data_IF_775003103903
#
_entry.id   IF_775003103903
#
_cell.length_a   1.000
_cell.length_b   1.000
_cell.length_c   1.000
_cell.angle_alpha   90.00
_cell.angle_beta   90.00
_cell.angle_gamma   90.00
#
_symmetry.space_group_name_H-M   'P 1'
#
loop_
_entity.id
_entity.type
_entity.pdbx_description
1 polymer ?
#
# COMPACT_ATOMS: atom_id res chain seq x y z
N UNK A 1 -4.78 -46.17 -13.64
CA UNK A 1 -6.15 -45.21 -13.10
C UNK A 1 -5.36 -44.58 -11.69
N UNK A 2 -4.95 -45.87 -11.24
CA UNK A 2 -4.51 -45.39 -9.82
C UNK A 2 -2.99 -44.47 -9.83
N UNK A 3 -2.05 -44.36 -10.45
CA UNK A 3 -0.84 -43.44 -10.70
C UNK A 3 -1.30 -42.29 -10.83
N UNK A 4 -2.78 -41.77 -12.25
CA UNK A 4 -3.04 -40.99 -12.72
C UNK A 4 -3.24 -39.97 -11.68
N UNK A 5 -4.35 -40.69 -10.43
CA UNK A 5 -4.95 -40.45 -9.64
C UNK A 5 -3.83 -39.66 -8.21
N UNK A 6 -3.15 -40.50 -8.24
CA UNK A 6 -2.08 -40.12 -7.13
C UNK A 6 -1.53 -38.70 -7.94
N UNK A 7 -1.17 -38.21 -8.93
CA UNK A 7 -0.16 -37.61 -9.96
C UNK A 7 -1.52 -36.09 -9.27
N UNK A 8 -2.84 -35.95 -9.87
CA UNK A 8 -3.65 -35.28 -9.92
C UNK A 8 -3.40 -34.92 -8.32
N UNK A 9 -3.70 -35.66 -7.39
CA UNK A 9 -3.47 -35.36 -5.99
C UNK A 9 -2.73 -34.34 -5.51
N UNK A 10 -1.28 -34.92 -6.30
CA UNK A 10 -0.11 -33.81 -5.89
C UNK A 10 -0.28 -32.53 -6.72
N UNK A 11 -0.47 -32.64 -7.67
CA UNK A 11 -0.86 -31.25 -8.11
C UNK A 11 -1.63 -30.37 -7.18
N UNK A 12 -2.77 -31.05 -7.02
CA UNK A 12 -3.90 -30.25 -5.97
C UNK A 12 -2.70 -29.78 -4.72
N UNK A 13 -2.50 -30.41 -3.96
CA UNK A 13 -1.74 -30.53 -3.21
C UNK A 13 -0.75 -28.93 -2.86
N UNK A 14 -0.69 -29.39 -4.20
CA UNK A 14 1.27 -28.31 -4.49
C UNK A 14 0.91 -26.92 -4.51
N UNK A 15 -0.65 -27.03 -5.41
CA UNK A 15 -1.45 -25.65 -6.09
C UNK A 15 -1.77 -25.20 -4.33
N UNK A 16 -2.38 -25.67 -3.58
CA UNK A 16 -3.01 -25.21 -2.31
C UNK A 16 -1.63 -24.85 -1.57
N UNK A 17 -0.62 -25.46 -1.43
CA UNK A 17 0.48 -25.07 -0.77
C UNK A 17 1.10 -23.63 -0.99
N UNK A 18 0.98 -23.78 -2.42
CA UNK A 18 1.49 -22.12 -3.07
C UNK A 18 0.54 -21.38 -3.10
N UNK A 19 -0.98 -21.39 -3.19
CA UNK A 19 -1.95 -20.32 -2.72
C UNK A 19 -1.46 -20.01 -1.06
N UNK A 20 -1.47 -21.00 -0.70
CA UNK A 20 -1.31 -21.04 1.11
C UNK A 20 -0.27 -19.77 1.44
N UNK A 21 0.98 -20.83 1.00
CA UNK A 21 2.57 -19.45 1.14
C UNK A 21 2.56 -18.59 0.64
N UNK A 22 1.74 -18.63 -1.00
CA UNK A 22 2.82 -17.10 -1.50
C UNK A 22 1.65 -15.90 -0.93
N UNK A 23 0.20 -16.16 -1.32
CA UNK A 23 -1.07 -15.53 -1.46
C UNK A 23 -1.64 -15.37 0.16
N UNK A 24 -1.42 -16.37 1.18
CA UNK A 24 -1.66 -15.88 2.59
C UNK A 24 -1.03 -15.76 3.30
N UNK A 25 0.49 -16.27 3.72
CA UNK A 25 1.50 -16.21 4.65
C UNK A 25 2.38 -15.16 4.07
N UNK A 26 2.51 -14.27 2.92
CA UNK A 26 3.59 -13.97 1.87
C UNK A 26 5.05 -14.22 2.07
N UNK A 27 4.81 -15.45 2.23
CA UNK A 27 6.05 -16.52 1.75
C UNK A 27 6.58 -16.58 0.41
N UNK A 28 7.72 -15.59 0.51
CA UNK A 28 8.00 -15.56 -1.42
C UNK A 28 9.64 -15.93 -1.29
N UNK A 29 10.76 -16.34 -2.46
CA UNK A 29 11.65 -17.00 -2.37
C UNK A 29 12.03 -15.61 -3.13
N UNK A 30 13.26 -14.55 -2.68
CA UNK A 30 14.28 -13.82 -3.04
C UNK A 30 15.34 -14.24 -3.78
N UNK A 31 15.38 -14.37 -4.91
CA UNK A 31 16.73 -15.13 -5.71
C UNK A 31 17.14 -13.89 -6.17
N UNK A 32 17.49 -12.62 -5.42
CA UNK A 32 18.48 -11.55 -5.97
C UNK A 32 18.14 -11.11 -4.40
N UNK A 33 18.41 -11.26 -3.15
CA UNK A 33 18.49 -11.17 -2.00
C UNK A 33 19.76 -9.48 -1.40
N UNK A 34 20.92 -9.92 -2.24
CA UNK A 34 22.31 -8.84 -2.47
C UNK A 34 21.85 -7.61 -3.31
N UNK A 35 20.93 -7.49 -4.60
CA UNK A 35 20.46 -6.34 -5.34
C UNK A 35 19.96 -5.47 -4.71
N UNK A 36 20.79 -4.29 -4.38
CA UNK A 36 20.34 -3.04 -4.42
C UNK A 36 18.73 -2.63 -4.64
N UNK A 37 18.55 -2.14 -3.48
CA UNK A 37 17.31 -1.39 -3.59
C UNK A 37 17.26 -0.20 -4.42
N UNK A 38 16.64 -0.33 -5.84
CA UNK A 38 16.90 1.21 -6.81
C UNK A 38 15.06 1.56 -6.73
N UNK A 39 14.99 2.77 -6.26
CA UNK A 39 13.81 3.34 -6.41
C UNK A 39 13.54 3.90 -8.12
N UNK A 40 12.39 3.97 -8.50
CA UNK A 40 12.34 5.13 -9.45
C UNK A 40 11.63 6.60 -9.39
N UNK A 41 10.96 6.47 -7.51
CA UNK A 41 11.19 7.49 -7.60
C UNK A 41 11.50 7.99 -6.01
N UNK A 42 11.70 9.49 -5.94
CA UNK A 42 12.75 10.16 -4.76
C UNK A 42 12.12 11.23 -4.65
N UNK A 43 12.39 11.87 -3.98
CA UNK A 43 12.45 13.03 -3.36
C UNK A 43 13.90 14.21 -3.46
N UNK A 44 14.43 15.27 -3.88
CA UNK A 44 15.28 16.12 -3.72
C UNK A 44 14.71 17.72 -3.35
N UNK A 45 15.65 18.16 -2.68
CA UNK A 45 15.02 19.66 -2.05
C UNK A 45 13.22 19.46 -1.97
N UNK A 46 12.59 20.07 -3.15
CA UNK A 46 11.07 20.65 -2.50
C UNK A 46 10.66 19.93 -4.04
N UNK A 47 11.57 19.04 -4.79
CA UNK A 47 11.36 18.31 -5.93
C UNK A 47 11.28 16.59 -5.87
N UNK A 48 9.70 16.24 -6.82
CA UNK A 48 9.48 14.20 -6.76
C UNK A 48 10.47 14.23 -8.29
N UNK A 49 11.43 13.27 -8.10
CA UNK A 49 12.06 13.09 -9.17
C UNK A 49 11.82 11.33 -9.35
N UNK A 50 11.17 11.36 -10.58
CA UNK A 50 11.04 10.16 -11.39
C UNK A 50 12.33 9.03 -12.35
N UNK A 51 13.01 8.21 -12.48
CA UNK A 51 13.62 7.58 -13.43
C UNK A 51 12.98 6.54 -14.21
N UNK A 52 12.73 6.90 -15.44
CA UNK A 52 11.51 6.16 -16.57
C UNK A 52 12.94 5.40 -17.51
N UNK A 53 13.96 5.30 -16.75
CA UNK A 53 15.07 4.48 -17.74
C UNK A 53 15.87 5.30 -18.43
N UNK A 54 15.65 6.80 -18.60
CA UNK A 54 16.86 7.87 -18.81
C UNK A 54 17.48 8.75 -17.75
N UNK A 55 17.28 8.39 -16.37
CA UNK A 55 17.50 9.07 -15.36
C UNK A 55 16.79 9.85 -14.83
N UNK A 56 16.37 10.73 -13.29
CA UNK A 56 15.99 10.75 -12.29
C UNK A 56 15.59 12.79 -12.88
N UNK A 57 14.42 12.69 -13.14
CA UNK A 57 13.99 14.13 -13.67
C UNK A 57 12.77 14.34 -12.96
N UNK A 58 12.47 16.00 -13.04
CA UNK A 58 11.23 16.33 -12.60
C UNK A 58 10.01 15.54 -12.88
N UNK A 59 9.33 15.63 -11.69
CA UNK A 59 7.82 15.07 -11.79
C UNK A 59 6.95 15.98 -10.89
N UNK A 60 5.75 16.93 -11.65
CA UNK A 60 5.29 17.62 -11.25
C UNK A 60 3.79 16.49 -11.23
N UNK A 61 3.58 16.31 -9.64
CA UNK A 61 2.50 15.00 -9.61
C UNK A 61 1.08 16.31 -9.72
N UNK A 62 0.17 15.79 -10.37
CA UNK A 62 -1.41 16.41 -11.03
C UNK A 62 -2.01 15.26 -11.03
N UNK A 63 -2.94 15.49 -9.91
CA UNK A 63 -3.23 14.11 -9.24
C UNK A 63 -5.18 14.04 -8.79
N UNK A 64 -5.46 12.93 -8.87
CA UNK A 64 -7.27 12.88 -8.32
C UNK A 64 -6.97 12.07 -7.50
N UNK A 65 -8.03 11.67 -6.12
CA UNK A 65 -8.22 11.93 -4.84
C UNK A 65 -9.31 10.63 -5.69
N UNK A 66 -9.26 9.23 -5.37
CA UNK A 66 -10.24 8.13 -5.80
C UNK A 66 -10.75 7.83 -4.58
N UNK A 67 -12.05 7.56 -4.29
CA UNK A 67 -12.29 6.73 -3.13
C UNK A 67 -13.08 4.98 -4.08
N UNK A 68 -13.89 4.56 -3.48
CA UNK A 68 -14.51 3.17 -3.44
C UNK A 68 -15.96 3.68 -3.52
N UNK A 69 -16.72 4.68 -3.57
CA UNK A 69 -18.30 4.67 -3.55
C UNK A 69 -18.17 5.01 -5.52
N UNK A 70 -19.29 4.67 -5.43
CA UNK A 70 -20.56 5.17 -6.43
C UNK A 70 -22.13 5.13 -5.95
N UNK A 71 -22.55 6.00 -6.77
CA UNK A 71 -24.05 6.34 -6.49
C UNK A 71 -24.75 5.25 -6.50
N UNK A 72 -25.55 5.54 -5.26
CA UNK A 72 -26.27 3.91 -4.94
C UNK A 72 -26.01 3.14 -4.07
N UNK A 73 -24.32 2.92 -3.82
CA UNK A 73 -23.78 1.71 -2.83
C UNK A 73 -22.93 2.68 -1.81
N UNK A 74 -22.72 2.13 -0.78
CA UNK A 74 -21.45 2.47 0.38
C UNK A 74 -20.13 2.40 -0.54
N UNK A 75 -19.88 3.19 -0.11
CA UNK A 75 -18.04 2.89 0.30
C UNK A 75 -17.30 1.92 0.90
N UNK A 76 -18.08 1.30 1.58
CA UNK A 76 -17.35 0.39 2.31
C UNK A 76 -17.70 -0.94 1.20
N UNK A 77 -18.77 -1.14 0.26
CA UNK A 77 -18.70 -1.98 -0.26
C UNK A 77 -18.29 -2.40 -1.39
N UNK A 78 -17.15 -0.93 -1.78
CA UNK A 78 -15.95 -1.56 -2.95
C UNK A 78 -16.85 -1.84 -4.03
N UNK A 79 -18.29 -1.74 -4.62
CA UNK A 79 -19.24 -1.87 -5.90
C UNK A 79 -18.39 -1.36 -6.84
N UNK A 80 -17.31 -0.54 -7.41
CA UNK A 80 -16.87 -0.41 -8.69
C UNK A 80 -16.62 -1.88 -9.48
N UNK A 81 -16.82 -1.99 -10.76
CA UNK A 81 -16.97 -2.77 -11.56
C UNK A 81 -15.41 -2.19 -11.97
N UNK A 82 -14.99 -3.30 -13.02
CA UNK A 82 -13.61 -3.16 -13.86
C UNK A 82 -13.60 -2.30 -14.94
N UNK A 83 -14.96 -2.09 -15.51
CA UNK A 83 -15.28 -1.43 -16.91
C UNK A 83 -15.67 0.02 -16.67
N UNK A 84 -15.92 0.58 -15.00
CA UNK A 84 -15.78 1.91 -14.60
C UNK A 84 -14.61 2.35 -14.16
N UNK A 85 -13.96 1.34 -13.50
CA UNK A 85 -12.38 1.94 -13.41
C UNK A 85 -11.83 2.66 -14.32
N UNK A 86 -12.07 1.46 -15.66
CA UNK A 86 -11.12 2.24 -16.80
C UNK A 86 -11.23 3.01 -17.13
N UNK A 87 -12.59 3.28 -17.62
CA UNK A 87 -13.42 4.81 -18.17
C UNK A 87 -13.36 5.51 -17.26
N UNK A 88 -12.87 5.88 -16.10
CA UNK A 88 -12.40 7.01 -15.12
C UNK A 88 -11.20 7.30 -15.57
N UNK A 89 -10.34 6.28 -15.57
CA UNK A 89 -8.79 6.42 -15.68
C UNK A 89 -8.54 7.03 -16.95
N UNK A 90 -9.69 7.24 -18.04
CA UNK A 90 -9.29 7.59 -19.25
C UNK A 90 -9.91 9.21 -19.15
N UNK A 91 -10.89 9.02 -17.90
CA UNK A 91 -11.22 10.46 -17.73
C UNK A 91 -10.39 11.27 -17.37
N UNK A 92 -9.29 10.67 -15.88
CA UNK A 92 -8.74 11.50 -15.44
C UNK A 92 -7.38 11.94 -16.37
N UNK A 93 -7.02 10.58 -17.14
CA UNK A 93 -5.95 11.05 -18.02
C UNK A 93 -6.28 12.70 -18.98
N UNK A 94 -8.08 12.91 -19.56
CA UNK A 94 -8.66 13.67 -20.33
C UNK A 94 -8.17 15.20 -19.41
N UNK A 95 -8.57 14.65 -18.32
CA UNK A 95 -8.04 15.88 -17.27
C UNK A 95 -6.90 16.78 -17.01
N UNK A 96 -5.87 15.77 -18.06
CA UNK A 96 -4.69 16.52 -17.93
C UNK A 96 -3.85 15.18 -16.38
N UNK A 97 -4.21 14.67 -15.89
CA UNK A 97 -4.14 14.30 -14.53
C UNK A 97 -2.93 12.88 -14.79
N UNK A 98 -1.79 12.98 -13.96
CA UNK A 98 -0.78 11.82 -14.16
C UNK A 98 -1.06 10.91 -12.76
N UNK A 99 -1.22 11.16 -12.07
CA UNK A 99 -1.62 10.54 -11.03
C UNK A 99 -2.90 10.17 -9.84
N UNK A 100 -3.39 9.19 -9.25
CA UNK A 100 -4.64 8.42 -8.46
C UNK A 100 -4.06 8.75 -6.82
N UNK A 101 -4.47 8.87 -6.28
CA UNK A 101 -4.32 9.04 -4.50
C UNK A 101 -5.53 8.00 -4.54
N UNK A 102 -5.42 6.61 -3.31
CA UNK A 102 -6.38 5.97 -2.89
C UNK A 102 -6.02 5.80 -1.37
N UNK A 103 -7.14 5.56 -0.50
CA UNK A 103 -6.99 5.79 0.94
C UNK A 103 -6.23 4.40 1.78
N UNK A 104 -7.23 3.85 0.91
CA UNK A 104 -7.06 2.51 1.59
C UNK A 104 -7.21 1.41 0.57
N UNK A 105 -6.69 0.21 0.36
CA UNK A 105 -6.90 -1.23 -0.14
C UNK A 105 -8.38 -1.44 -0.82
N UNK A 106 -8.11 -1.52 -1.96
CA UNK A 106 -9.07 -1.00 -2.69
C UNK A 106 -9.57 -2.98 -2.95
N UNK A 107 -10.54 -3.60 -3.68
CA UNK A 107 -10.93 -4.66 -4.53
C UNK A 107 -9.66 -4.70 -5.02
N UNK A 108 -9.98 -6.38 -5.37
CA UNK A 108 -8.36 -6.95 -6.40
C UNK A 108 -9.46 -6.20 -8.00
N UNK A 109 -10.13 -5.87 -8.21
CA UNK A 109 -10.76 -5.14 -9.13
C UNK A 109 -9.83 -3.94 -9.67
N UNK A 110 -9.70 -3.48 -8.62
CA UNK A 110 -9.39 -1.81 -8.71
C UNK A 110 -7.81 -2.28 -9.85
N UNK A 111 -6.70 -2.99 -8.74
CA UNK A 111 -5.67 -3.21 -9.35
C UNK A 111 -5.35 -3.75 -10.54
N UNK A 112 -6.65 -5.09 -11.10
CA UNK A 112 -6.06 -5.13 -12.26
C UNK A 112 -6.96 -4.38 -13.37
N UNK A 113 -7.85 -3.75 -13.26
CA UNK A 113 -8.12 -2.38 -13.85
C UNK A 113 -6.75 -1.51 -14.03
N UNK A 114 -5.67 -1.14 -13.12
CA UNK A 114 -5.09 0.26 -13.35
C UNK A 114 -3.64 -1.14 -14.04
N UNK A 115 -3.48 -1.97 -13.39
CA UNK A 115 -2.44 -2.78 -14.34
C UNK A 115 -2.93 -3.01 -15.60
N UNK A 116 -3.90 -3.35 -16.00
CA UNK A 116 -4.78 -3.49 -17.85
C UNK A 116 -4.19 -2.40 -18.41
N UNK A 117 -5.01 -1.03 -17.53
CA UNK A 117 -4.83 -0.06 -18.43
C UNK A 117 -3.28 0.73 -18.27
N UNK A 118 -2.40 0.44 -17.53
CA UNK A 118 -1.08 1.13 -17.39
C UNK A 118 0.02 0.35 -18.57
N UNK A 119 -0.66 -1.16 -18.93
CA UNK A 119 0.25 -1.89 -19.66
C UNK A 119 -0.22 -1.79 -21.07
N UNK A 120 -1.57 -1.00 -21.40
CA UNK A 120 -1.90 -0.68 -22.71
C UNK A 120 -1.40 0.67 -23.05
N UNK A 121 -1.27 1.71 -22.08
CA UNK A 121 -0.72 3.17 -22.33
C UNK A 121 0.70 3.61 -21.96
N UNK A 122 1.41 4.19 -23.14
CA UNK A 122 2.87 4.44 -22.98
C UNK A 122 2.83 5.38 -21.85
N UNK A 123 1.61 6.45 -21.53
CA UNK A 123 2.05 7.19 -20.61
C UNK A 123 0.64 6.90 -19.34
N UNK A 124 1.33 5.82 -18.68
CA UNK A 124 0.69 5.30 -17.24
C UNK A 124 0.33 6.49 -16.53
N UNK A 125 -0.75 6.09 -15.76
CA UNK A 125 -1.35 6.70 -14.38
C UNK A 125 -0.41 6.20 -13.18
N UNK A 126 0.07 7.12 -12.56
CA UNK A 126 1.13 6.85 -11.19
C UNK A 126 0.14 6.69 -10.13
N UNK A 127 0.17 5.86 -8.76
CA UNK A 127 -0.97 6.02 -7.74
C UNK A 127 0.30 6.16 -6.46
N UNK A 128 -0.52 7.28 -5.71
CA UNK A 128 -0.05 7.35 -4.39
C UNK A 128 -1.34 6.32 -3.38
N UNK A 129 -0.32 5.41 -2.33
CA UNK A 129 -1.47 4.24 -1.68
C UNK A 129 -1.30 4.91 -0.50
N UNK A 130 -2.59 5.01 0.17
CA UNK A 130 -3.05 5.06 1.40
C UNK A 130 -2.98 3.87 2.61
N UNK A 131 -2.40 3.74 3.55
CA UNK A 131 -2.30 2.70 4.82
C UNK A 131 -3.52 3.28 5.78
N UNK A 132 -4.73 2.92 5.38
CA UNK A 132 -5.54 2.91 6.85
C UNK A 132 -5.27 3.31 8.13
N UNK A 133 -5.82 3.90 8.81
CA UNK A 133 -5.62 4.28 9.95
C UNK A 133 -6.59 3.46 10.87
N UNK A 134 -6.27 1.87 11.80
CA UNK A 134 -7.39 1.15 11.95
C UNK A 134 -7.86 1.78 13.02
N UNK A 135 -8.75 2.82 13.34
CA UNK A 135 -9.51 3.54 14.40
C UNK A 135 -10.33 2.68 15.54
N UNK A 136 -10.47 1.08 15.22
CA UNK A 136 -11.24 0.34 16.21
C UNK A 136 -10.13 0.04 17.16
N UNK A 137 -9.10 -0.17 16.74
CA UNK A 137 -8.08 -0.72 17.63
C UNK A 137 -7.88 0.32 19.07
N UNK A 138 -7.75 -0.27 19.59
CA UNK A 138 -7.85 0.13 21.72
C UNK A 138 -6.50 1.15 21.47
N UNK A 139 -6.72 2.24 22.04
CA UNK A 139 -5.77 3.14 22.06
C UNK A 139 -5.38 3.46 20.72
N UNK A 140 -5.85 3.51 19.38
CA UNK A 140 -5.31 4.05 18.00
C UNK A 140 -5.93 6.06 18.27
N UNK A 141 -6.85 6.48 19.13
CA UNK A 141 -6.76 7.99 19.59
C UNK A 141 -6.45 8.29 20.67
N UNK A 142 -5.35 7.87 21.12
CA UNK A 142 -4.15 8.22 22.16
C UNK A 142 -2.83 7.97 22.66
N UNK A 143 -2.38 6.92 22.03
CA UNK A 143 -1.18 6.51 21.84
C UNK A 143 -0.51 5.33 20.85
N UNK A 144 -0.16 5.98 19.64
CA UNK A 144 0.82 5.96 18.87
C UNK A 144 1.86 4.66 18.75
N UNK A 145 2.43 4.28 19.86
CA UNK A 145 3.36 3.50 20.25
C UNK A 145 3.20 2.32 21.29
N UNK A 146 1.19 2.25 21.70
CA UNK A 146 0.52 1.25 21.74
C UNK A 146 0.86 -0.03 20.70
N UNK A 147 1.46 -1.12 21.60
CA UNK A 147 1.93 -1.88 20.66
C UNK A 147 0.60 -2.29 20.19
N UNK A 148 -0.14 -3.20 20.22
CA UNK A 148 -1.42 -3.70 19.40
C UNK A 148 -1.82 -2.25 18.26
N UNK A 149 -1.85 -1.42 18.57
CA UNK A 149 -2.31 -0.69 17.56
C UNK A 149 -1.03 -0.04 16.85
N UNK A 150 0.06 -0.18 16.96
CA UNK A 150 1.41 -0.02 16.09
C UNK A 150 1.76 -1.52 15.27
N UNK A 151 1.71 -2.50 16.03
CA UNK A 151 1.96 -3.75 15.19
C UNK A 151 0.53 -3.79 13.97
N UNK A 152 -1.05 -3.36 14.12
CA UNK A 152 -1.87 -3.39 13.76
C UNK A 152 -1.49 -2.52 12.52
N UNK A 153 -0.23 -1.11 12.38
CA UNK A 153 -0.52 -0.41 11.25
C UNK A 153 0.39 -1.08 10.48
N UNK A 154 1.42 -1.80 11.17
CA UNK A 154 2.40 -2.23 10.49
C UNK A 154 2.33 -3.24 9.65
N UNK A 155 1.09 -4.27 10.22
CA UNK A 155 0.66 -5.43 9.41
C UNK A 155 0.27 -4.91 8.35
N UNK A 156 -0.83 -3.75 8.22
CA UNK A 156 -1.48 -3.39 7.58
C UNK A 156 -0.96 -2.53 6.26
N UNK A 157 -0.01 -2.07 7.10
CA UNK A 157 1.05 -1.61 5.80
C UNK A 157 2.09 -2.50 4.90
N UNK A 158 2.31 -3.58 5.16
CA UNK A 158 2.74 -4.99 4.94
C UNK A 158 2.07 -5.62 3.97
N UNK A 159 1.05 -5.56 4.12
CA UNK A 159 -0.40 -5.70 3.54
C UNK A 159 -0.47 -5.57 2.06
N UNK A 160 -0.39 -3.89 2.35
CA UNK A 160 -0.51 -2.64 1.18
C UNK A 160 0.92 -3.30 0.17
N UNK A 161 1.88 -3.61 0.30
CA UNK A 161 3.20 -3.82 0.12
C UNK A 161 2.82 -5.00 -0.71
N UNK A 162 2.96 -6.25 -0.18
CA UNK A 162 1.93 -7.29 -0.84
C UNK A 162 0.78 -7.21 -1.82
N UNK A 163 0.00 -6.60 -1.43
CA UNK A 163 -1.00 -6.14 -2.20
C UNK A 163 -0.33 -5.47 -4.15
N UNK A 164 0.39 -4.39 -3.53
CA UNK A 164 0.95 -3.88 -4.55
C UNK A 164 1.85 -4.85 -5.42
N UNK A 165 2.46 -5.64 -4.99
CA UNK A 165 3.24 -6.78 -5.36
C UNK A 165 2.81 -8.36 -6.08
N UNK A 166 1.34 -7.85 -6.33
CA UNK A 166 0.23 -9.25 -6.82
C UNK A 166 0.74 -10.21 -6.04
N UNK A 167 0.86 -10.14 -4.92
CA UNK A 167 1.06 -11.52 -3.92
C UNK A 167 0.16 -11.56 -2.55
N UNK A 168 -0.95 -11.14 -2.46
CA UNK A 168 -1.78 -11.40 -1.39
C UNK A 168 -3.28 -11.45 -1.75
N UNK A 169 -3.93 -12.49 -0.69
CA UNK A 169 -5.32 -13.03 -0.66
C UNK A 169 -6.12 -12.30 0.58
N UNK A 170 -6.84 -10.98 0.20
CA UNK A 170 -7.32 -10.39 1.49
C UNK A 170 -9.01 -11.19 1.45
N UNK A 171 -9.66 -11.72 2.26
CA UNK A 171 -10.73 -12.48 2.59
C UNK A 171 -11.79 -10.98 3.31
N UNK A 172 -13.25 -10.99 3.16
CA UNK A 172 -13.98 -10.26 3.75
C UNK A 172 -13.88 -9.81 4.70
N UNK A 173 -13.63 -8.49 5.30
CA UNK A 173 -13.67 -8.62 6.78
C UNK A 173 -12.61 -8.31 7.48
N UNK A 174 -11.03 -8.63 6.78
CA UNK A 174 -10.17 -8.91 7.67
C UNK A 174 -9.52 -7.72 7.57
N UNK A 175 -9.63 -6.82 6.96
CA UNK A 175 -8.68 -5.57 7.23
C UNK A 175 -10.21 -4.38 7.27
N UNK A 176 -10.01 -3.22 8.64
CA UNK A 176 -10.87 -2.64 8.84
C UNK A 176 -11.17 -1.41 7.54
N UNK A 177 -12.26 -1.32 7.09
CA UNK A 177 -12.28 -0.07 5.68
C UNK A 177 -11.34 -0.60 3.89
N UNK A 178 -11.37 -1.87 4.66
CA UNK A 178 -10.37 -2.08 3.22
C UNK A 178 -10.56 -3.48 2.79
N UNK A 179 -10.59 -3.55 0.81
CA UNK A 179 -11.34 -4.35 -0.03
C UNK A 179 -10.73 -5.74 0.87
N UNK A 180 -11.56 -6.34 -0.28
CA UNK A 180 -10.88 -8.05 -0.63
C UNK A 180 -10.91 -8.34 -1.96
N UNK A 181 -10.10 -9.57 -1.74
CA UNK A 181 -9.80 -10.50 -3.42
C UNK A 181 -8.85 -11.29 -3.26
N UNK A 182 -8.24 -11.11 -4.67
CA UNK A 182 -6.86 -12.22 -4.96
C UNK A 182 -6.04 -10.83 -6.00
N UNK A 183 -5.20 -10.41 -5.37
CA UNK A 183 -4.39 -9.68 -5.84
C UNK A 183 -2.92 -10.52 -6.03
N UNK A 184 -2.84 -10.47 -7.74
CA UNK A 184 -2.08 -10.94 -8.47
C UNK A 184 -1.44 -10.59 -9.76
N UNK A 185 -1.46 -8.89 -9.64
CA UNK A 185 -0.95 -8.10 -10.41
C UNK A 185 0.14 -7.02 -9.52
N UNK A 186 0.99 -7.05 -10.39
CA UNK A 186 2.31 -6.87 -9.69
C UNK A 186 2.20 -5.23 -10.98
N UNK A 187 1.78 -3.91 -9.88
CA UNK A 187 1.41 -3.13 -9.59
C UNK A 187 2.55 -2.01 -9.41
N UNK A 188 3.40 -2.24 -8.74
CA UNK A 188 4.64 -1.22 -7.72
C UNK A 188 5.43 -0.75 -8.75
N UNK A 189 5.90 -1.14 -10.27
CA UNK A 189 6.53 -0.35 -10.98
C UNK A 189 5.56 1.41 -11.00
N UNK A 190 4.28 1.36 -11.13
CA UNK A 190 3.77 2.51 -10.96
C UNK A 190 2.94 3.65 -9.50
N UNK A 191 3.67 2.67 -8.44
CA UNK A 191 3.57 3.45 -7.56
C UNK A 191 4.64 4.05 -7.21
N UNK A 192 4.20 5.75 -6.57
CA UNK A 192 5.14 6.34 -6.54
C UNK A 192 5.63 6.34 -4.87
N UNK A 193 4.59 6.42 -4.44
CA UNK A 193 5.03 6.62 -2.84
C UNK A 193 3.35 6.00 -1.70
N UNK A 194 3.65 6.02 -0.79
CA UNK A 194 2.83 5.58 0.36
C UNK A 194 2.33 7.05 1.22
N UNK A 195 1.06 6.66 1.72
CA UNK A 195 1.00 7.37 2.96
C UNK A 195 0.75 7.00 4.19
N UNK A 196 1.69 6.76 5.10
CA UNK A 196 1.34 6.37 6.27
C UNK A 196 0.38 6.53 7.23
N UNK A 197 -0.70 5.89 7.32
CA UNK A 197 -1.62 6.08 8.00
C UNK A 197 -2.45 7.57 7.74
N UNK A 198 -3.65 7.09 6.75
CA UNK A 198 -4.62 8.12 6.32
C UNK A 198 -5.63 8.18 7.37
N UNK A 199 -5.80 9.33 7.75
CA UNK A 199 -6.47 10.59 8.44
C UNK A 199 -6.25 10.16 9.95
N UNK A 200 -5.06 10.49 10.31
CA UNK A 200 -4.16 9.95 11.65
C UNK A 200 -5.83 11.02 12.36
N UNK A 201 -5.95 11.29 13.56
CA UNK A 201 -6.83 11.85 15.03
C UNK A 201 -6.07 12.76 15.31
N UNK A 202 -5.95 13.48 15.53
CA UNK A 202 -5.36 15.22 15.95
C UNK A 202 -4.80 14.61 17.46
N UNK A 203 -5.72 13.99 17.83
CA UNK A 203 -5.64 13.73 19.42
C UNK A 203 -4.59 12.68 19.42
N UNK A 204 -4.53 11.89 18.54
CA UNK A 204 -3.56 10.58 18.95
C UNK A 204 -1.98 11.30 18.66
N UNK A 205 -1.91 11.98 17.70
CA UNK A 205 -0.88 13.04 17.38
C UNK A 205 -0.64 13.24 18.71
N UNK A 206 -1.35 14.47 19.07
CA UNK A 206 -0.71 15.47 20.53
C UNK A 206 -0.58 14.39 21.50
N UNK A 207 -1.34 13.28 22.02
CA UNK A 207 -1.26 12.46 23.04
C UNK A 207 -0.26 11.71 23.12
N UNK A 208 0.35 11.15 22.07
CA UNK A 208 1.31 10.31 21.64
C UNK A 208 2.88 11.69 22.09
N UNK A 209 2.99 12.47 21.32
CA UNK A 209 4.12 13.60 21.32
C UNK A 209 4.21 13.71 22.57
N UNK A 210 3.00 14.37 23.58
CA UNK A 210 2.46 14.96 25.06
C UNK A 210 3.12 14.22 25.92
N UNK A 211 3.45 11.95 26.00
CA UNK A 211 3.45 11.75 26.38
C UNK A 211 5.11 11.10 26.25
N UNK A 212 5.69 11.48 25.27
CA UNK A 212 6.68 10.91 24.99
C UNK A 212 7.93 12.07 24.72
N UNK A 213 7.63 12.83 24.70
CA UNK A 213 8.42 14.12 24.95
C UNK A 213 9.67 13.93 25.66
N UNK A 214 9.31 13.70 26.69
CA UNK A 214 11.02 13.70 27.53
C UNK A 214 11.49 12.48 27.38
N UNK A 215 11.32 11.78 27.02
CA UNK A 215 11.90 10.18 26.81
C UNK A 215 13.20 10.27 25.01
N UNK A 216 14.01 9.98 25.35
CA UNK A 216 14.88 10.74 23.90
C UNK A 216 14.99 9.41 23.02
N UNK A 217 14.61 8.04 23.51
CA UNK A 217 14.07 7.15 23.07
C UNK A 217 13.19 7.16 22.13
N UNK A 218 12.33 8.15 21.92
CA UNK A 218 11.43 8.13 21.30
C UNK A 218 11.40 9.51 20.40
N UNK A 219 11.96 10.57 20.73
CA UNK A 219 12.65 11.75 19.84
C UNK A 219 13.39 11.66 18.66
N UNK A 220 13.85 10.45 18.17
CA UNK A 220 14.65 10.28 16.79
C UNK A 220 14.50 8.86 16.41
N UNK A 221 14.87 8.62 15.14
CA UNK A 221 14.84 7.50 14.88
C UNK A 221 15.80 7.31 13.51
N UNK A 222 16.88 6.49 13.55
CA UNK A 222 17.76 6.11 12.24
C UNK A 222 17.80 4.60 11.93
N UNK A 223 16.97 4.24 10.75
CA UNK A 223 17.24 3.24 10.22
C UNK A 223 18.34 3.37 9.06
N UNK A 224 18.13 2.04 8.24
CA UNK A 224 18.88 1.56 6.94
C UNK A 224 18.43 2.63 5.65
N UNK A 225 17.12 3.21 5.84
CA UNK A 225 16.19 3.66 4.52
C UNK A 225 15.68 4.77 4.98
N UNK A 226 15.76 5.24 6.38
CA UNK A 226 14.68 6.42 7.04
C UNK A 226 15.52 6.91 8.36
N UNK A 227 15.71 8.22 8.31
CA UNK A 227 16.10 8.84 9.38
C UNK A 227 15.51 9.95 10.11
N UNK A 228 14.91 10.62 11.11
CA UNK A 228 14.49 11.43 11.27
C UNK A 228 15.77 12.63 11.94
N UNK A 229 15.17 14.43 11.78
CA UNK A 229 15.98 15.05 12.54
C UNK A 229 15.91 14.58 14.02
N UNK A 230 17.50 15.22 14.43
CA UNK A 230 17.57 14.90 15.99
C UNK A 230 16.27 15.07 16.97
N UNK A 231 15.37 16.57 16.85
CA UNK A 231 15.10 17.16 17.44
C UNK A 231 13.30 17.01 17.29
N UNK A 232 13.21 15.62 16.00
CA UNK A 232 12.19 15.22 15.75
C UNK A 232 10.83 14.99 16.92
N UNK A 233 9.45 15.21 16.74
CA UNK A 233 8.78 14.88 17.69
C UNK A 233 8.71 13.30 18.28
N UNK A 234 7.54 12.70 18.89
CA UNK A 234 8.03 11.26 18.99
C UNK A 234 6.85 10.60 17.87
N UNK A 235 6.00 11.08 17.60
CA UNK A 235 4.93 10.85 16.34
C UNK A 235 5.78 10.88 15.04
N UNK A 236 6.48 11.89 14.92
CA UNK A 236 7.64 11.91 13.26
C UNK A 236 8.74 10.76 13.45
N UNK A 237 9.34 10.25 14.69
CA UNK A 237 9.79 9.03 15.14
C UNK A 237 9.23 7.79 15.28
N UNK A 238 7.57 8.09 15.32
CA UNK A 238 6.96 6.60 14.86
C UNK A 238 6.97 6.57 13.35
N UNK A 239 6.15 7.34 12.46
CA UNK A 239 6.24 7.43 11.37
C UNK A 239 7.56 7.06 10.64
N UNK A 240 8.92 7.48 10.92
CA UNK A 240 10.17 7.03 10.21
C UNK A 240 10.08 5.81 10.38
N UNK A 241 9.87 5.33 11.53
CA UNK A 241 9.94 3.61 11.94
C UNK A 241 9.44 2.50 11.06
N UNK A 242 8.10 2.80 10.85
CA UNK A 242 6.78 2.57 10.20
C UNK A 242 7.56 2.05 9.00
#
# INVERSE_FOLDING_TARGET
>A
MKKFIIAISIIVVLVMLYDTCYYRLGLYIDFQPQKEVSTFAKTKDDKILLNKGDGYKEFEIKGVNMGSGIPGEWSTDFAIDKETYLRWFDQIKALGANTIRIYTVQNDTFYNAFYEYNHKNPDPLYLIHGVWVNDYVLNSHRDAYDEKFFDTLLEDSKTVIDVLHGRKKINLGRMASAGHGTYNKDISPWVLGYILGVEWEDVTVVFTDEKYKNNSKYNSYSGKYMYTAEDASPFEALLAKL
#
